data_IF_587630814715
#
_entry.id   IF_587630814715
#
_cell.length_a   1.000
_cell.length_b   1.000
_cell.length_c   1.000
_cell.angle_alpha   90.00
_cell.angle_beta   90.00
_cell.angle_gamma   90.00
#
_symmetry.space_group_name_H-M   'P 1'
#
loop_
_entity.id
_entity.type
_entity.pdbx_description
1 polymer ?
#
# COMPACT_ATOMS: atom_id res chain seq x y z
N UNK A 1 -21.19 -16.37 -5.53
CA UNK A 1 -20.58 -17.72 -4.90
C UNK A 1 -20.41 -19.01 -4.30
N UNK A 2 -21.49 -18.70 -3.80
CA UNK A 2 -22.19 -19.59 -2.63
C UNK A 2 -23.31 -20.77 -3.20
N UNK A 3 -24.17 -19.69 -3.80
CA UNK A 3 -25.30 -20.66 -4.74
C UNK A 3 -24.33 -21.34 -5.80
N UNK A 4 -23.52 -21.00 -6.31
CA UNK A 4 -22.44 -21.70 -7.53
C UNK A 4 -21.88 -22.60 -6.62
N UNK A 5 -21.16 -22.70 -5.41
CA UNK A 5 -20.33 -23.93 -4.85
C UNK A 5 -21.65 -24.96 -3.94
N UNK A 6 -22.65 -24.20 -3.47
CA UNK A 6 -23.82 -25.02 -2.90
C UNK A 6 -24.27 -26.44 -4.26
N UNK A 7 -24.29 -25.60 -5.68
CA UNK A 7 -24.82 -26.48 -7.23
C UNK A 7 -23.59 -27.46 -7.05
N UNK A 8 -22.17 -27.55 -6.65
CA UNK A 8 -21.16 -28.22 -7.37
C UNK A 8 -20.95 -29.01 -6.18
N UNK A 9 -22.46 -29.26 -4.73
CA UNK A 9 -22.03 -30.14 -3.98
C UNK A 9 -21.26 -29.48 -2.53
N UNK A 10 -21.16 -28.46 -2.27
CA UNK A 10 -20.30 -27.71 -1.19
C UNK A 10 -21.11 -27.52 -0.08
N UNK A 11 -20.99 -27.96 0.63
CA UNK A 11 -21.89 -27.85 2.42
C UNK A 11 -21.47 -26.43 2.89
N UNK A 12 -22.17 -25.48 3.27
CA UNK A 12 -22.07 -24.65 4.07
C UNK A 12 -21.54 -25.11 5.29
N UNK A 13 -20.72 -24.56 6.18
CA UNK A 13 -19.67 -24.81 7.59
C UNK A 13 -20.95 -24.38 8.34
N UNK A 14 -21.75 -22.80 8.29
CA UNK A 14 -22.17 -22.06 9.07
C UNK A 14 -22.71 -20.89 7.60
N UNK A 15 -24.04 -20.11 8.67
CA UNK A 15 -24.24 -19.30 7.51
C UNK A 15 -23.78 -18.25 7.17
N UNK A 16 -24.24 -18.06 6.10
CA UNK A 16 -23.54 -16.76 5.63
C UNK A 16 -23.55 -15.36 6.35
N UNK A 17 -22.11 -14.82 6.52
CA UNK A 17 -22.26 -13.59 7.05
C UNK A 17 -21.77 -12.30 6.31
N UNK A 18 -22.23 -12.00 5.90
CA UNK A 18 -22.14 -10.25 5.32
C UNK A 18 -22.05 -9.52 6.14
N UNK A 19 -20.26 -9.03 5.18
CA UNK A 19 -19.00 -7.69 6.12
C UNK A 19 -19.20 -6.81 5.59
N UNK A 20 -20.14 -5.94 5.65
CA UNK A 20 -20.11 -4.85 4.67
C UNK A 20 -19.91 -3.15 5.47
N UNK A 21 -18.57 -2.54 4.79
CA UNK A 21 -18.30 -1.57 5.48
C UNK A 21 -17.50 -1.77 6.81
N UNK A 22 -16.60 -2.81 6.72
CA UNK A 22 -16.24 -2.96 8.35
C UNK A 22 -16.98 -3.56 9.35
N UNK A 23 -18.36 -3.90 9.39
CA UNK A 23 -19.54 -4.10 10.48
C UNK A 23 -18.73 -4.83 11.20
N UNK A 24 -18.31 -4.22 12.72
CA UNK A 24 -17.64 -4.71 13.75
C UNK A 24 -18.60 -5.79 14.08
N UNK A 25 -19.67 -5.99 14.12
CA UNK A 25 -20.89 -7.15 14.62
C UNK A 25 -20.95 -8.40 13.57
N UNK A 26 -20.97 -8.42 12.13
CA UNK A 26 -20.47 -9.23 11.51
C UNK A 26 -19.02 -9.89 11.51
N UNK A 27 -18.06 -9.02 11.48
CA UNK A 27 -16.59 -9.78 11.62
C UNK A 27 -16.57 -10.49 13.17
N UNK A 28 -17.26 -9.78 14.43
CA UNK A 28 -17.21 -10.46 15.81
C UNK A 28 -17.95 -12.11 14.93
N UNK A 29 -19.24 -12.00 14.54
CA UNK A 29 -20.30 -12.95 14.16
C UNK A 29 -19.24 -13.93 13.76
N UNK A 30 -18.36 -13.83 12.42
CA UNK A 30 -17.68 -14.76 11.51
C UNK A 30 -16.79 -15.20 12.72
N UNK A 31 -15.73 -14.42 13.25
CA UNK A 31 -14.51 -14.65 14.14
C UNK A 31 -15.44 -16.27 15.00
N UNK A 32 -16.31 -15.98 15.69
CA UNK A 32 -16.99 -17.11 16.27
C UNK A 32 -17.12 -17.85 15.93
N UNK A 33 -17.68 -18.28 14.70
CA UNK A 33 -18.07 -19.39 13.74
C UNK A 33 -16.64 -19.37 13.32
N UNK A 34 -15.21 -19.22 13.17
CA UNK A 34 -14.08 -19.51 12.66
C UNK A 34 -13.85 -20.05 14.39
N UNK A 35 -13.61 -19.54 15.02
CA UNK A 35 -12.95 -20.24 16.61
C UNK A 35 -14.19 -21.98 16.92
N UNK A 36 -15.34 -21.99 16.60
CA UNK A 36 -16.29 -22.95 16.67
C UNK A 36 -15.94 -24.16 15.69
N UNK A 37 -15.27 -23.84 14.35
CA UNK A 37 -14.97 -25.05 13.30
C UNK A 37 -13.27 -24.81 14.00
N UNK A 38 -12.60 -24.45 14.10
CA UNK A 38 -11.17 -24.70 14.88
C UNK A 38 -11.30 -25.68 16.27
N UNK A 39 -12.47 -25.84 16.79
CA UNK A 39 -12.26 -26.58 17.77
C UNK A 39 -11.65 -26.17 19.02
N UNK A 40 -11.52 -24.67 18.98
CA UNK A 40 -10.23 -23.89 20.46
C UNK A 40 -11.58 -23.40 21.32
N UNK A 41 -11.11 -23.19 22.44
CA UNK A 41 -11.82 -22.17 23.23
C UNK A 41 -11.07 -20.92 23.82
N UNK A 42 -10.09 -20.95 23.06
CA UNK A 42 -9.26 -19.91 23.11
C UNK A 42 -9.42 -19.14 21.85
N UNK A 43 -10.42 -18.09 21.79
CA UNK A 43 -10.47 -16.70 21.01
C UNK A 43 -9.01 -16.35 21.24
N UNK A 44 -8.32 -16.18 20.21
CA UNK A 44 -6.83 -15.74 19.88
C UNK A 44 -7.37 -13.99 20.28
N UNK A 45 -6.32 -13.51 21.09
CA UNK A 45 -6.72 -12.16 21.77
C UNK A 45 -6.25 -10.93 20.41
N UNK A 46 -7.53 -11.44 19.12
CA UNK A 46 -7.54 -9.88 18.41
C UNK A 46 -8.00 -8.78 18.51
N UNK A 47 -7.67 -8.53 20.35
CA UNK A 47 -7.87 -7.12 20.90
C UNK A 47 -5.91 -6.86 20.20
N UNK A 48 -6.18 -6.41 18.48
CA UNK A 48 -5.39 -5.33 18.45
C UNK A 48 -5.43 -4.18 19.20
N UNK A 49 -4.36 -4.01 19.75
CA UNK A 49 -3.97 -2.43 20.90
C UNK A 49 -5.52 -1.38 19.74
N UNK A 50 -6.63 -0.89 20.09
CA UNK A 50 -7.32 -0.76 19.05
C UNK A 50 -7.40 0.69 18.97
N UNK A 51 -6.70 0.98 19.86
CA UNK A 51 -6.61 2.86 20.71
C UNK A 51 -6.03 3.39 19.76
N UNK A 52 -6.40 4.70 18.89
CA UNK A 52 -6.21 5.77 18.80
C UNK A 52 -5.34 6.69 19.49
N UNK A 53 -4.23 6.67 19.79
CA UNK A 53 -3.16 7.42 20.29
C UNK A 53 -2.75 8.70 19.97
N UNK A 54 -2.28 9.73 20.73
CA UNK A 54 -2.15 11.30 20.15
C UNK A 54 -0.76 10.79 19.42
N UNK A 55 -0.93 11.79 18.37
CA UNK A 55 0.43 12.09 17.36
C UNK A 55 0.88 13.83 17.29
N UNK A 56 2.20 14.04 17.24
CA UNK A 56 2.25 15.65 16.82
C UNK A 56 3.17 15.76 15.41
N UNK A 57 2.28 16.44 14.58
CA UNK A 57 2.61 16.55 13.56
C UNK A 57 3.97 17.70 13.62
N UNK A 58 4.99 17.35 13.21
CA UNK A 58 6.40 18.01 13.12
C UNK A 58 6.55 18.58 12.13
N UNK A 59 6.70 17.92 11.01
CA UNK A 59 6.96 18.66 9.85
C UNK A 59 5.80 18.66 8.47
N UNK A 60 5.60 19.26 7.83
CA UNK A 60 5.12 19.17 6.55
C UNK A 60 5.42 20.11 5.39
N UNK A 61 6.22 19.14 4.12
CA UNK A 61 6.51 19.76 2.86
C UNK A 61 5.56 19.45 1.93
N UNK A 62 5.24 20.18 1.12
CA UNK A 62 4.91 20.07 -0.21
C UNK A 62 5.56 19.74 -1.24
N UNK A 63 5.42 18.79 -1.76
CA UNK A 63 6.31 17.70 -2.83
C UNK A 63 6.13 18.04 -4.19
N UNK A 64 5.43 18.32 -4.80
CA UNK A 64 5.27 18.71 -6.01
C UNK A 64 4.64 19.88 -5.91
N UNK A 65 5.44 21.22 -5.69
CA UNK A 65 4.90 22.62 -5.94
C UNK A 65 5.44 22.98 -7.43
N UNK A 66 4.08 23.64 -8.02
CA UNK A 66 3.94 24.10 -9.80
C UNK A 66 3.73 22.79 -10.74
N UNK A 67 4.04 21.49 -9.82
CA UNK A 67 2.61 20.53 -10.50
C UNK A 67 1.04 21.23 -10.40
N UNK A 68 0.48 20.60 -12.17
CA UNK A 68 -0.63 20.67 -12.54
C UNK A 68 -1.62 19.78 -11.63
N UNK A 69 -1.26 18.37 -10.75
CA UNK A 69 -1.38 17.89 -10.16
C UNK A 69 -2.43 18.44 -8.49
N UNK A 70 -2.68 17.67 -7.80
CA UNK A 70 -3.02 18.03 -6.64
C UNK A 70 -1.81 17.55 -5.95
N UNK A 71 -2.14 18.82 -4.59
CA UNK A 71 -0.63 18.92 -4.09
C UNK A 71 -0.17 17.47 -3.44
N UNK A 72 1.01 17.06 -3.39
CA UNK A 72 1.02 16.24 -2.57
C UNK A 72 2.23 16.12 -1.19
N UNK A 73 2.08 15.53 -0.21
CA UNK A 73 2.64 16.55 1.41
C UNK A 73 3.42 14.77 2.00
N UNK A 74 4.75 15.35 2.11
CA UNK A 74 5.11 14.84 3.25
C UNK A 74 4.84 15.01 4.25
N UNK A 75 4.10 13.93 5.18
CA UNK A 75 4.10 14.37 6.56
C UNK A 75 4.70 13.48 7.36
N UNK A 76 5.56 14.27 8.74
CA UNK A 76 6.26 13.36 9.55
C UNK A 76 5.47 14.09 11.14
N UNK A 77 5.00 12.62 11.82
CA UNK A 77 4.28 12.68 13.08
C UNK A 77 5.29 12.09 14.19
N UNK A 78 5.46 12.30 15.35
CA UNK A 78 5.97 11.85 16.74
C UNK A 78 5.17 11.33 17.29
N UNK A 79 5.23 10.02 18.61
CA UNK A 79 4.60 10.21 19.69
C UNK A 79 4.48 10.80 20.50
N UNK A 80 3.35 11.31 21.12
CA UNK A 80 2.99 11.76 22.53
C UNK A 80 3.89 11.28 23.92
N UNK A 81 3.33 10.24 24.07
CA UNK A 81 4.26 8.60 24.67
C UNK A 81 5.04 7.90 24.05
N UNK A 82 6.40 8.10 24.17
CA UNK A 82 7.49 7.26 23.14
C UNK A 82 7.20 5.54 23.57
N UNK A 83 6.53 4.93 24.37
CA UNK A 83 6.07 3.51 24.41
C UNK A 83 5.19 2.65 23.45
N UNK A 84 4.51 3.16 22.82
CA UNK A 84 3.93 2.73 22.28
C UNK A 84 3.66 1.77 20.75
N UNK A 85 4.50 1.92 20.21
CA UNK A 85 3.94 1.32 18.42
C UNK A 85 5.01 1.18 17.70
N UNK A 86 5.24 -0.18 17.68
CA UNK A 86 6.31 -1.23 16.34
C UNK A 86 5.01 -1.07 15.15
N UNK A 87 5.95 -1.13 14.01
CA UNK A 87 4.98 -1.08 13.14
C UNK A 87 6.33 -2.26 12.08
N UNK A 88 5.65 -2.87 11.12
CA UNK A 88 6.81 -3.26 10.22
C UNK A 88 6.45 -2.74 8.42
N UNK A 89 7.40 -2.77 8.05
CA UNK A 89 7.64 -2.39 6.53
C UNK A 89 6.15 -3.26 6.14
N UNK A 90 5.36 -1.69 5.36
CA UNK A 90 4.29 -2.22 5.06
C UNK A 90 2.44 -2.23 5.25
N UNK A 91 2.89 -1.76 6.89
CA UNK A 91 1.98 -1.58 7.68
C UNK A 91 1.35 -0.04 7.30
N UNK A 92 -0.01 0.22 7.54
CA UNK A 92 -0.69 0.67 7.76
C UNK A 92 -0.82 2.34 8.86
N UNK A 93 -1.37 3.39 8.82
CA UNK A 93 -1.96 3.93 9.82
C UNK A 93 -2.76 4.60 9.58
N UNK A 94 -3.89 4.78 10.58
CA UNK A 94 -5.14 5.18 10.42
C UNK A 94 -5.32 6.34 10.96
N UNK A 95 -5.66 7.22 10.31
CA UNK A 95 -5.99 8.94 11.18
C UNK A 95 -7.89 8.45 11.35
N UNK A 96 -7.89 9.02 12.59
CA UNK A 96 -9.23 9.24 13.28
C UNK A 96 -9.79 10.39 12.59
N UNK A 97 -10.99 10.75 12.33
CA UNK A 97 -12.09 11.75 12.05
C UNK A 97 -13.06 11.96 12.94
N UNK A 98 -12.89 11.29 13.86
CA UNK A 98 -14.02 11.13 15.40
C UNK A 98 -14.89 10.12 15.09
N UNK A 99 -15.80 9.93 15.86
CA UNK A 99 -16.62 8.94 16.21
C UNK A 99 -17.64 8.63 15.16
N UNK A 100 -18.38 10.39 14.44
CA UNK A 100 -19.33 9.56 13.07
C UNK A 100 -18.49 9.23 11.96
N UNK A 101 -17.06 9.13 11.86
CA UNK A 101 -16.45 9.52 10.81
C UNK A 101 -15.79 7.76 10.32
N UNK A 102 -15.71 7.05 9.50
CA UNK A 102 -14.93 5.98 9.08
C UNK A 102 -13.25 6.58 9.11
N UNK A 103 -12.35 6.22 10.14
CA UNK A 103 -11.30 5.97 9.49
C UNK A 103 -10.58 6.32 8.54
N UNK A 104 -9.50 6.44 8.02
CA UNK A 104 -8.61 6.65 6.44
C UNK A 104 -7.08 6.51 7.00
N UNK A 105 -6.82 5.30 5.98
CA UNK A 105 -5.59 4.90 5.97
C UNK A 105 -4.87 5.33 5.32
N UNK A 106 -3.09 5.02 5.32
CA UNK A 106 -2.52 5.65 4.80
C UNK A 106 -0.84 4.55 5.09
N UNK A 107 -0.14 4.17 4.16
CA UNK A 107 0.81 3.42 3.97
C UNK A 107 1.82 4.33 4.62
N UNK A 108 2.48 3.96 5.75
CA UNK A 108 3.82 4.10 6.51
C UNK A 108 5.11 4.08 5.74
N UNK A 109 5.54 5.43 5.69
CA UNK A 109 6.58 5.27 4.65
C UNK A 109 8.18 5.05 5.32
N UNK A 110 7.80 5.19 7.05
CA UNK A 110 9.32 5.07 7.62
C UNK A 110 9.31 4.09 8.68
N UNK A 111 10.22 3.68 9.00
CA UNK A 111 10.81 2.68 9.65
C UNK A 111 10.81 2.45 11.37
N UNK A 112 10.63 1.56 11.87
CA UNK A 112 10.21 1.79 13.42
C UNK A 112 11.68 2.56 14.04
N UNK A 113 12.78 2.21 13.66
CA UNK A 113 14.04 2.51 13.98
C UNK A 113 14.11 4.25 14.05
N UNK A 114 12.99 4.68 13.12
CA UNK A 114 13.14 6.02 12.93
C UNK A 114 12.36 7.06 13.87
N UNK A 115 11.76 5.91 14.68
CA UNK A 115 10.66 6.65 15.49
C UNK A 115 9.79 7.46 15.47
N UNK A 116 9.18 7.98 14.12
CA UNK A 116 8.23 8.94 13.56
C UNK A 116 7.82 7.89 12.34
N UNK A 117 6.18 8.32 12.19
CA UNK A 117 5.49 7.86 11.53
C UNK A 117 5.89 9.02 9.99
N UNK A 118 5.84 8.91 9.09
CA UNK A 118 6.13 9.82 7.73
C UNK A 118 5.02 9.18 6.99
N UNK A 119 4.27 9.87 5.98
CA UNK A 119 3.51 9.49 5.26
C UNK A 119 3.52 10.16 4.03
N UNK A 120 3.09 10.07 2.85
CA UNK A 120 2.85 10.50 1.79
C UNK A 120 1.27 10.55 1.40
N UNK A 121 1.01 11.84 1.27
CA UNK A 121 -0.58 12.20 1.32
C UNK A 121 -0.96 13.29 0.16
N UNK A 122 -1.72 12.55 -0.97
CA UNK A 122 -2.26 13.39 -1.94
C UNK A 122 -3.29 14.26 -1.77
N UNK A 123 -3.88 15.10 -1.74
CA UNK A 123 -4.90 16.52 -1.33
C UNK A 123 -6.03 15.63 -2.27
N UNK A 124 -7.27 15.02 -1.85
CA UNK A 124 -8.16 14.79 -2.49
C UNK A 124 -9.18 15.80 -2.84
N UNK A 125 -10.07 15.82 -3.63
CA UNK A 125 -11.20 16.98 -4.23
C UNK A 125 -12.37 16.14 -4.34
N UNK A 126 -13.14 16.38 -3.75
CA UNK A 126 -14.81 15.55 -4.08
C UNK A 126 -14.94 16.05 -5.04
N UNK A 127 -15.84 15.39 -6.02
CA UNK A 127 -17.03 15.84 -7.01
C UNK A 127 -17.43 17.39 -6.99
N UNK A 128 -18.05 17.57 -5.71
CA UNK A 128 -17.66 19.39 -5.50
C UNK A 128 -17.21 20.14 -5.36
N UNK A 129 -16.36 20.06 -5.71
CA UNK A 129 -14.98 20.94 -5.05
C UNK A 129 -14.17 21.14 -3.98
N UNK A 130 -14.93 20.00 -2.77
CA UNK A 130 -14.25 20.45 -1.73
C UNK A 130 -13.14 19.20 -1.35
N UNK A 131 -12.29 20.06 -0.43
CA UNK A 131 -11.41 19.13 0.28
C UNK A 131 -11.79 17.51 0.16
N UNK A 132 -11.44 16.42 0.35
CA UNK A 132 -11.08 15.24 1.27
C UNK A 132 -10.97 15.57 2.40
N UNK A 133 -12.05 14.82 3.54
CA UNK A 133 -12.06 14.93 5.07
C UNK A 133 -10.59 15.18 5.69
N UNK A 134 -9.89 13.43 5.47
CA UNK A 134 -8.63 13.54 6.00
C UNK A 134 -7.34 14.11 5.66
N UNK A 135 -7.59 13.99 4.31
CA UNK A 135 -6.17 14.78 3.42
C UNK A 135 -6.71 16.33 3.80
N UNK A 136 -7.30 16.43 3.56
CA UNK A 136 -7.65 18.29 4.01
C UNK A 136 -7.21 18.51 5.07
N UNK A 137 -7.68 17.91 6.46
CA UNK A 137 -7.12 17.97 7.12
C UNK A 137 -5.68 18.31 7.89
N UNK A 138 -4.62 17.14 7.40
CA UNK A 138 -3.75 17.21 7.26
C UNK A 138 -3.10 18.07 6.53
N UNK A 139 -3.31 18.52 5.24
CA UNK A 139 -3.24 19.65 4.67
C UNK A 139 -2.94 20.80 5.47
N UNK A 140 -4.03 21.26 6.67
CA UNK A 140 -4.29 22.03 7.34
C UNK A 140 -3.71 22.63 8.73
N UNK A 141 -4.11 21.06 9.48
CA UNK A 141 -3.67 21.25 10.56
C UNK A 141 -2.69 22.12 11.30
N UNK A 142 -1.77 22.64 12.06
CA UNK A 142 -0.93 23.58 12.27
C UNK A 142 0.06 22.75 12.77
N UNK A 143 1.51 23.22 12.36
CA UNK A 143 2.29 21.87 13.13
C UNK A 143 2.50 22.04 14.42
N UNK A 144 2.48 21.32 15.45
CA UNK A 144 3.11 21.13 16.50
C UNK A 144 1.43 21.06 17.22
N UNK A 145 0.52 20.59 16.03
CA UNK A 145 -0.91 19.98 16.55
C UNK A 145 -0.77 18.56 17.12
N UNK A 146 -1.87 18.39 17.52
CA UNK A 146 -1.96 16.89 17.73
C UNK A 146 -2.86 16.05 16.82
N UNK A 147 -2.93 15.36 16.38
CA UNK A 147 -3.78 13.80 15.62
C UNK A 147 -3.91 12.67 16.01
N UNK A 148 -5.47 11.97 15.93
CA UNK A 148 -5.44 10.76 16.72
C UNK A 148 -4.91 9.46 15.34
N UNK A 149 -3.56 9.00 15.37
CA UNK A 149 -3.25 8.10 15.37
C UNK A 149 -3.30 6.27 15.30
N UNK A 150 -3.32 5.49 14.83
CA UNK A 150 -3.07 3.92 15.34
C UNK A 150 -2.84 3.58 14.24
N UNK A 151 -1.87 2.13 14.30
CA UNK A 151 -0.94 1.77 13.45
C UNK A 151 -1.72 0.20 13.19
N UNK A 152 -2.37 0.20 12.13
CA UNK A 152 -3.10 -1.41 11.60
C UNK A 152 -1.97 -2.16 10.79
N UNK A 153 -2.17 -3.24 11.18
CA UNK A 153 -1.16 -4.30 10.63
C UNK A 153 -1.87 -4.46 9.59
N UNK A 154 -0.77 -4.84 8.54
CA UNK A 154 -0.92 -4.94 6.98
C UNK A 154 -0.28 -5.68 6.44
N UNK A 155 -0.69 -7.40 6.90
CA UNK A 155 0.09 -8.27 6.43
C UNK A 155 0.31 -8.88 5.21
N UNK A 156 -0.81 -8.50 4.26
CA UNK A 156 -0.80 -8.60 3.03
C UNK A 156 0.27 -7.93 1.96
N UNK A 157 0.45 -6.71 3.09
CA UNK A 157 2.05 -5.97 2.05
C UNK A 157 3.12 -6.30 2.74
N UNK A 158 3.35 -7.26 3.51
CA UNK A 158 4.57 -7.59 4.19
C UNK A 158 5.44 -8.63 3.24
N UNK A 159 6.54 -7.86 3.15
CA UNK A 159 7.20 -9.21 2.33
C UNK A 159 7.47 -10.71 2.76
N UNK A 160 7.32 -10.94 4.42
CA UNK A 160 6.87 -12.41 4.74
C UNK A 160 8.32 -13.31 3.81
N UNK A 161 8.03 -14.49 3.57
CA UNK A 161 8.39 -15.55 2.84
C UNK A 161 9.35 -14.78 1.47
N UNK A 162 8.46 -13.70 0.70
CA UNK A 162 9.18 -13.07 -0.26
C UNK A 162 10.64 -12.16 -0.07
N UNK A 163 10.92 -12.09 1.32
CA UNK A 163 12.20 -11.00 1.23
C UNK A 163 13.62 -11.71 0.93
N UNK A 164 13.64 -12.64 0.39
CA UNK A 164 14.58 -12.97 -0.32
C UNK A 164 14.64 -13.57 -1.89
N UNK A 165 13.44 -13.00 -2.41
CA UNK A 165 12.31 -13.37 -3.70
C UNK A 165 12.86 -11.61 -4.15
N UNK A 166 13.43 -12.04 -5.93
CA UNK A 166 13.48 -11.01 -6.62
C UNK A 166 11.83 -10.02 -6.48
N UNK A 167 12.38 -8.64 -6.47
CA UNK A 167 10.94 -7.50 -6.01
C UNK A 167 10.38 -7.30 -7.30
N UNK A 168 9.19 -6.91 -7.91
CA UNK A 168 8.66 -6.07 -8.75
C UNK A 168 7.73 -5.06 -8.04
N UNK A 169 8.23 -3.67 -7.85
CA UNK A 169 7.05 -3.32 -7.28
C UNK A 169 6.85 -2.11 -8.43
N UNK A 170 5.15 -1.84 -8.42
CA UNK A 170 4.24 -1.60 -9.57
C UNK A 170 3.54 -0.21 -8.68
N UNK A 171 4.06 0.84 -8.88
CA UNK A 171 3.53 2.10 -8.04
C UNK A 171 3.34 3.44 -8.91
N UNK A 172 2.27 3.74 -8.29
CA UNK A 172 1.65 5.25 -8.79
C UNK A 172 1.46 6.35 -7.77
N UNK A 173 1.51 7.40 -7.95
CA UNK A 173 1.65 8.66 -7.02
C UNK A 173 2.50 8.47 -5.48
N UNK A 174 1.00 8.81 -4.78
CA UNK A 174 1.75 7.99 -3.45
C UNK A 174 2.14 6.89 -2.57
N UNK A 175 1.31 6.17 -3.85
CA UNK A 175 1.49 4.17 -3.99
C UNK A 175 3.00 4.04 -3.42
N UNK A 176 3.82 4.98 -3.90
CA UNK A 176 5.56 5.03 -3.89
C UNK A 176 5.72 4.58 -2.32
N UNK A 177 4.77 5.30 -1.21
CA UNK A 177 5.50 4.93 -0.05
C UNK A 177 5.50 2.93 0.53
N UNK A 178 4.63 2.63 -0.21
CA UNK A 178 4.64 1.19 -0.06
C UNK A 178 6.08 0.70 -0.94
N UNK A 179 6.28 0.93 -1.75
CA UNK A 179 7.39 0.54 -2.60
C UNK A 179 8.88 1.10 -2.13
N UNK A 180 8.69 2.14 -1.27
CA UNK A 180 9.74 3.02 -0.58
C UNK A 180 10.21 2.33 0.67
N UNK A 181 9.40 2.18 1.64
CA UNK A 181 9.71 1.82 2.74
C UNK A 181 10.12 0.03 2.91
N UNK A 182 9.98 -0.32 1.81
CA UNK A 182 10.51 -1.72 1.56
C UNK A 182 12.22 -1.91 1.21
N UNK A 183 12.23 -0.67 0.44
CA UNK A 183 13.46 -0.19 -0.31
C UNK A 183 14.12 0.46 0.72
N UNK A 184 14.23 0.69 1.87
CA UNK A 184 14.77 1.28 2.86
C UNK A 184 15.27 0.51 3.71
N UNK A 185 14.23 -0.86 3.87
CA UNK A 185 14.32 -2.16 4.74
C UNK A 185 15.62 -2.53 4.06
N UNK A 186 15.39 -3.14 2.48
CA UNK A 186 16.62 -3.51 1.96
C UNK A 186 17.91 -2.66 2.44
N UNK A 187 18.51 -1.67 2.17
CA UNK A 187 19.49 -0.61 2.51
C UNK A 187 19.61 -0.77 4.16
N UNK A 188 18.73 -0.68 4.37
CA UNK A 188 19.27 -0.83 6.04
C UNK A 188 19.97 -2.19 6.67
N UNK A 189 19.22 -3.59 6.05
CA UNK A 189 20.15 -4.63 6.17
C UNK A 189 20.81 -5.10 5.21
N UNK A 190 21.50 -4.27 4.43
CA UNK A 190 22.42 -4.82 2.91
C UNK A 190 21.81 -5.96 2.55
N UNK A 191 21.07 -6.16 2.49
CA UNK A 191 20.47 -6.99 1.32
C UNK A 191 20.09 -6.57 -0.15
N UNK A 192 21.12 -7.33 -0.87
CA UNK A 192 21.13 -7.01 -2.34
C UNK A 192 20.05 -7.58 -2.85
N UNK A 193 18.67 -8.22 -2.69
CA UNK A 193 17.78 -8.85 -3.88
C UNK A 193 17.51 -7.85 -4.41
N UNK A 194 17.44 -8.09 -5.59
CA UNK A 194 17.22 -7.45 -7.39
C UNK A 194 15.76 -7.28 -7.55
N UNK A 195 15.63 -5.64 -7.24
CA UNK A 195 14.14 -5.17 -7.71
C UNK A 195 14.44 -4.65 -8.54
N UNK A 196 12.99 -4.49 -9.13
CA UNK A 196 12.23 -3.79 -10.46
C UNK A 196 11.56 -2.47 -10.12
N UNK A 197 11.67 -1.41 -10.05
CA UNK A 197 10.82 -0.33 -9.48
C UNK A 197 10.41 -0.06 -10.88
N UNK A 198 9.37 0.35 -11.17
CA UNK A 198 8.42 0.70 -11.95
C UNK A 198 7.70 1.61 -11.55
N UNK A 199 7.62 3.57 -11.81
CA UNK A 199 7.07 4.15 -11.02
C UNK A 199 6.25 5.13 -12.06
N UNK A 200 5.08 5.51 -11.87
CA UNK A 200 3.69 6.46 -12.20
C UNK A 200 3.90 7.86 -12.13
N UNK A 201 3.93 8.89 -12.91
CA UNK A 201 3.34 10.10 -11.94
C UNK A 201 2.63 11.17 -13.08
N UNK A 202 2.82 12.43 -13.13
CA UNK A 202 2.14 12.75 -14.15
C UNK A 202 3.17 13.76 -14.40
N UNK A 203 4.40 14.70 -14.36
CA UNK A 203 4.94 14.97 -14.83
C UNK A 203 6.57 14.90 -14.39
N UNK A 204 7.70 14.51 -14.91
CA UNK A 204 8.84 14.09 -14.36
C UNK A 204 9.21 15.26 -13.44
N UNK A 205 9.37 16.47 -14.15
CA UNK A 205 9.73 17.79 -13.64
C UNK A 205 9.51 18.14 -12.21
N UNK A 206 7.91 17.81 -11.73
CA UNK A 206 7.01 17.94 -11.13
C UNK A 206 7.43 17.46 -9.59
N UNK A 207 6.49 15.85 -10.11
CA UNK A 207 6.15 14.50 -9.69
C UNK A 207 6.65 13.58 -9.29
N UNK A 208 8.26 13.85 -9.97
CA UNK A 208 9.04 12.76 -9.86
C UNK A 208 9.32 12.68 -7.93
N UNK A 209 8.51 12.21 -7.06
CA UNK A 209 8.27 12.15 -5.52
C UNK A 209 9.68 11.17 -5.11
N UNK A 210 10.30 11.69 -4.22
CA UNK A 210 11.62 11.10 -3.62
C UNK A 210 12.80 10.38 -4.71
N UNK A 211 13.04 11.32 -6.01
CA UNK A 211 14.43 11.28 -6.39
C UNK A 211 15.01 10.77 -6.13
N UNK A 212 15.67 11.75 -5.63
CA UNK A 212 16.73 11.84 -4.89
C UNK A 212 17.42 10.20 -4.19
N UNK A 213 16.36 10.08 -3.69
CA UNK A 213 16.42 8.79 -2.73
C UNK A 213 16.35 7.53 -3.64
N UNK A 214 15.38 7.10 -4.40
CA UNK A 214 15.23 6.28 -6.04
C UNK A 214 16.59 6.24 -6.60
N UNK A 215 17.34 7.55 -6.82
CA UNK A 215 18.62 7.25 -8.10
C UNK A 215 19.60 7.00 -7.25
N UNK A 216 19.83 7.29 -5.15
CA UNK A 216 20.87 6.74 -4.92
C UNK A 216 20.32 4.95 -4.46
N UNK A 217 19.93 4.85 -4.41
CA UNK A 217 19.18 3.35 -4.68
C UNK A 217 19.75 1.83 -5.65
N UNK A 218 19.45 3.02 -6.87
CA UNK A 218 19.96 2.53 -7.80
C UNK A 218 21.37 2.72 -8.26
N UNK A 219 21.95 3.17 -8.00
CA UNK A 219 23.73 3.46 -7.54
C UNK A 219 23.92 2.25 -6.67
N UNK A 220 23.57 2.35 -5.34
CA UNK A 220 23.61 1.34 -4.65
C UNK A 220 23.44 -0.02 -4.85
N UNK A 221 22.85 -0.37 -6.53
CA UNK A 221 22.06 -1.70 -6.53
C UNK A 221 20.96 -2.17 -6.03
N UNK A 222 20.06 -1.38 -5.31
CA UNK A 222 19.18 -1.64 -3.94
C UNK A 222 17.78 -1.98 -5.21
N UNK A 223 18.02 -0.85 -6.20
CA UNK A 223 17.00 -0.68 -7.43
C UNK A 223 18.10 -1.28 -8.84
N UNK A 224 17.57 -2.74 -8.90
CA UNK A 224 18.59 -3.27 -10.17
C UNK A 224 17.53 -2.83 -11.42
N UNK A 225 16.90 -1.98 -11.53
CA UNK A 225 16.00 -1.82 -13.02
C UNK A 225 14.77 -0.54 -12.26
N UNK A 226 15.37 0.00 -12.84
CA UNK A 226 14.08 1.60 -13.01
C UNK A 226 13.82 2.12 -14.07
N UNK A 227 11.95 1.40 -14.59
CA UNK A 227 11.18 2.28 -15.20
C UNK A 227 10.35 3.51 -14.58
N UNK A 228 10.56 4.59 -15.57
CA UNK A 228 9.42 5.77 -14.74
C UNK A 228 9.00 6.44 -16.13
N UNK A 229 7.56 6.16 -15.89
CA UNK A 229 6.42 6.57 -16.87
C UNK A 229 6.17 8.27 -16.15
N UNK A 230 6.05 9.15 -17.17
CA UNK A 230 4.93 10.56 -16.81
C UNK A 230 3.90 10.81 -17.30
N UNK A 231 2.61 10.75 -17.43
CA UNK A 231 1.41 10.72 -18.26
C UNK A 231 1.16 11.85 -19.00
N UNK A 232 1.97 13.16 -18.60
CA UNK A 232 1.63 14.37 -19.26
C UNK A 232 3.37 14.80 -19.97
N UNK A 233 3.90 14.14 -20.06
CA UNK A 233 5.18 14.94 -20.71
C UNK A 233 5.51 14.04 -22.01
N UNK A 234 4.57 13.87 -22.91
CA UNK A 234 4.32 13.73 -24.04
C UNK A 234 5.13 12.14 -24.56
N UNK A 235 5.26 11.06 -23.59
CA UNK A 235 6.59 10.25 -23.70
C UNK A 235 5.61 8.90 -24.64
N UNK A 236 6.00 8.10 -25.07
CA UNK A 236 5.33 6.54 -25.57
C UNK A 236 4.36 6.24 -24.57
N UNK A 237 5.17 5.95 -24.02
CA UNK A 237 4.39 4.95 -22.60
C UNK A 237 4.06 5.85 -21.51
N UNK A 238 2.64 6.04 -21.22
CA UNK A 238 2.37 6.99 -20.10
C UNK A 238 2.15 6.24 -18.85
N UNK A 239 1.74 5.06 -18.65
CA UNK A 239 1.13 4.31 -17.57
C UNK A 239 1.86 3.24 -17.20
N UNK A 240 2.20 2.92 -16.02
CA UNK A 240 2.83 1.77 -15.33
C UNK A 240 2.31 0.53 -16.20
N UNK A 241 0.91 0.24 -16.63
CA UNK A 241 0.93 -1.11 -17.02
C UNK A 241 1.44 -1.09 -18.49
N UNK A 242 1.40 -0.04 -19.38
CA UNK A 242 2.13 0.38 -20.87
C UNK A 242 3.52 -0.05 -20.37
N UNK A 243 4.27 0.00 -19.44
CA UNK A 243 5.35 -0.52 -19.54
C UNK A 243 5.31 -2.47 -19.30
N UNK A 244 4.71 -2.72 -18.34
CA UNK A 244 4.36 -4.08 -18.22
C UNK A 244 4.43 -4.72 -19.69
N UNK A 245 3.13 -4.09 -20.14
CA UNK A 245 3.39 -4.75 -21.91
C UNK A 245 4.32 -4.80 -22.77
N UNK A 246 4.98 -4.00 -22.93
CA UNK A 246 6.84 -3.29 -23.61
C UNK A 246 7.64 -4.11 -23.15
N UNK A 247 7.79 -4.45 -21.39
CA UNK A 247 8.93 -5.16 -21.02
C UNK A 247 8.47 -6.56 -20.62
N UNK A 248 7.36 -7.29 -21.52
CA UNK A 248 6.40 -8.56 -21.07
C UNK A 248 7.61 -9.88 -21.04
N UNK A 249 8.93 -9.83 -21.55
CA UNK A 249 9.72 -10.62 -21.95
C UNK A 249 10.53 -10.41 -20.33
N UNK A 250 11.04 -9.23 -20.12
CA UNK A 250 11.73 -8.89 -18.51
C UNK A 250 11.22 -9.58 -17.89
N UNK A 251 9.78 -8.97 -18.22
CA UNK A 251 8.43 -9.80 -16.57
C UNK A 251 8.53 -11.17 -16.41
N UNK A 252 8.18 -11.95 -17.58
CA UNK A 252 8.20 -13.39 -17.66
C UNK A 252 9.49 -13.68 -17.33
N UNK A 253 10.68 -13.56 -17.61
CA UNK A 253 12.01 -13.63 -16.72
C UNK A 253 12.05 -13.43 -15.53
N UNK A 254 11.53 -12.83 -14.81
CA UNK A 254 11.36 -12.20 -13.69
C UNK A 254 10.63 -13.41 -12.56
N UNK A 255 9.78 -13.76 -13.30
CA UNK A 255 8.75 -14.35 -12.89
C UNK A 255 9.37 -15.60 -12.77
N UNK A 256 9.86 -16.03 -13.53
CA UNK A 256 10.61 -17.66 -13.96
C UNK A 256 11.36 -17.86 -12.85
N UNK A 257 12.10 -16.80 -12.29
CA UNK A 257 13.46 -16.90 -11.73
C UNK A 257 12.40 -16.68 -10.11
N UNK A 258 11.48 -16.56 -9.97
CA UNK A 258 10.57 -16.76 -8.52
C UNK A 258 10.17 -15.12 -8.33
N UNK A 259 10.29 -14.37 -8.90
CA UNK A 259 10.10 -13.15 -8.64
C UNK A 259 8.14 -13.06 -7.96
N UNK A 260 8.07 -11.83 -6.90
CA UNK A 260 7.11 -11.01 -6.25
C UNK A 260 6.79 -10.22 -6.78
N UNK A 261 5.73 -9.88 -6.99
CA UNK A 261 4.95 -8.59 -7.44
C UNK A 261 3.82 -7.72 -6.67
N UNK A 262 4.36 -6.60 -6.10
CA UNK A 262 3.68 -5.40 -5.31
C UNK A 262 3.12 -4.03 -6.22
N UNK A 263 2.11 -4.24 -6.22
CA UNK A 263 1.06 -3.33 -6.69
C UNK A 263 0.87 -2.05 -5.68
N UNK A 264 1.04 -0.55 -5.91
CA UNK A 264 0.57 0.08 -4.71
C UNK A 264 0.40 1.60 -5.51
N UNK A 265 -0.85 1.79 -5.30
CA UNK A 265 -1.79 3.43 -5.50
C UNK A 265 -2.91 2.87 -5.74
N UNK A 266 -3.62 4.20 -6.71
CA UNK A 266 -5.04 4.10 -6.83
C UNK A 266 -5.36 3.08 -7.58
N UNK A 267 -6.72 2.80 -7.18
CA UNK A 267 -7.54 1.47 -7.36
C UNK A 267 -8.26 1.56 -9.12
N UNK A 268 -8.85 2.78 -8.87
CA UNK A 268 -8.93 2.79 -10.40
C UNK A 268 -8.17 3.35 -11.42
N UNK A 269 -8.47 3.21 -12.67
CA UNK A 269 -7.13 3.19 -13.63
C UNK A 269 -5.38 2.54 -13.64
N UNK A 270 -5.07 2.71 -12.58
CA UNK A 270 -3.60 1.73 -12.36
C UNK A 270 -3.80 0.67 -12.00
N UNK A 271 -4.34 0.34 -10.74
CA UNK A 271 -4.44 -0.96 -10.31
C UNK A 271 -5.14 -2.20 -11.17
N UNK A 272 -6.52 -1.77 -11.58
CA UNK A 272 -7.39 -2.33 -12.80
C UNK A 272 -6.54 -2.41 -13.98
N UNK A 273 -5.89 -1.67 -14.35
CA UNK A 273 -4.93 -1.48 -15.36
C UNK A 273 -3.63 -1.65 -15.72
N UNK A 274 -2.91 -2.56 -14.42
CA UNK A 274 -1.65 -3.37 -13.77
C UNK A 274 -2.41 -4.77 -14.39
N UNK A 275 -3.54 -5.10 -13.38
CA UNK A 275 -4.43 -6.22 -13.32
C UNK A 275 -4.70 -6.87 -14.74
N UNK A 276 -4.71 -5.73 -15.52
CA UNK A 276 -5.63 -6.49 -17.38
C UNK A 276 -4.18 -6.79 -17.68
N UNK A 277 -2.72 -5.77 -17.97
CA UNK A 277 -1.69 -5.85 -18.17
C UNK A 277 -1.06 -7.62 -17.93
N UNK A 278 -0.88 -7.80 -16.72
CA UNK A 278 -0.80 -8.56 -16.18
C UNK A 278 -1.53 -10.50 -16.88
N UNK A 279 -2.86 -10.27 -16.73
CA UNK A 279 -3.92 -10.85 -17.59
C UNK A 279 -3.44 -11.08 -18.52
N UNK A 280 -2.95 -10.52 -19.37
CA UNK A 280 -2.93 -10.24 -21.10
C UNK A 280 -1.17 -11.21 -21.34
N UNK A 281 -0.49 -10.76 -19.82
CA UNK A 281 0.68 -11.08 -20.06
C UNK A 281 0.66 -12.58 -19.96
N UNK A 282 0.82 -13.29 -18.92
CA UNK A 282 0.65 -14.36 -17.90
C UNK A 282 -0.72 -15.51 -18.16
N UNK A 283 -1.72 -14.92 -18.35
CA UNK A 283 -3.11 -15.29 -18.17
C UNK A 283 -3.94 -15.50 -16.85
N UNK A 284 -5.24 -15.47 -16.27
CA UNK A 284 -6.03 -15.50 -15.61
C UNK A 284 -5.52 -16.41 -14.51
N UNK A 285 -5.12 -17.80 -15.11
CA UNK A 285 -4.87 -19.33 -14.14
C UNK A 285 -3.39 -18.78 -13.03
N UNK A 286 -2.22 -18.51 -14.40
CA UNK A 286 -0.72 -18.46 -13.60
C UNK A 286 -1.10 -16.56 -12.68
N UNK A 287 -1.93 -15.72 -12.62
CA UNK A 287 -2.02 -14.85 -12.24
C UNK A 287 -2.79 -14.80 -10.53
N UNK A 288 -4.02 -16.10 -11.04
CA UNK A 288 -4.27 -16.78 -9.59
C UNK A 288 -3.47 -17.18 -9.02
N UNK A 289 -2.77 -18.15 -9.58
CA UNK A 289 -1.42 -18.88 -8.86
C UNK A 289 -0.56 -17.57 -8.23
N UNK A 290 -0.06 -16.99 -8.53
CA UNK A 290 1.00 -15.91 -7.89
C UNK A 290 -0.17 -15.31 -6.56
N UNK A 291 -1.48 -14.52 -6.80
CA UNK A 291 -2.14 -14.61 -5.62
C UNK A 291 -2.12 -15.75 -4.28
N UNK A 292 -2.39 -16.97 -4.79
CA UNK A 292 -2.14 -18.11 -4.00
C UNK A 292 -1.18 -18.32 -3.23
N UNK A 293 0.07 -17.94 -4.19
CA UNK A 293 1.31 -18.13 -3.62
C UNK A 293 1.75 -17.04 -2.94
N UNK A 294 0.96 -15.72 -2.72
CA UNK A 294 1.51 -14.66 -1.80
C UNK A 294 2.44 -13.75 -2.89
N UNK A 295 2.71 -14.15 -4.08
CA UNK A 295 4.14 -13.10 -5.25
C UNK A 295 3.17 -12.31 -5.72
N UNK A 296 1.19 -12.06 -5.64
CA UNK A 296 1.12 -11.23 -6.09
C UNK A 296 -0.15 -10.44 -5.07
N UNK A 297 0.58 -9.34 -4.62
CA UNK A 297 -0.13 -8.28 -3.50
C UNK A 297 -0.32 -6.91 -3.79
N UNK A 298 -1.27 -6.52 -3.50
CA UNK A 298 -1.78 -5.30 -3.74
C UNK A 298 -1.98 -4.53 -2.37
N UNK A 299 -1.80 -2.81 -2.65
CA UNK A 299 -2.22 -2.13 -1.25
C UNK A 299 -2.92 -0.96 -2.13
N UNK A 300 -3.62 -0.59 -2.95
CA UNK A 300 -4.59 -0.31 -3.94
C UNK A 300 -6.52 0.55 -3.09
N UNK A 301 -5.85 1.79 -3.26
CA UNK A 301 -6.95 2.32 -2.81
C UNK A 301 -7.84 3.92 -3.40
#
# INVERSE_FOLDING_TARGET
>A
LDEWLQQQGATPCFARIDVDNQDSTAIEQWRRQLVHLAGTNDSPDWTENNDFSEWILQERQLLNPQSQGTPIYYLQFTATHPNAMTWQAGDLVQLSLGEQHTPRDYTILSLPYQQHIALLVRLHYRATGEQGMASGLLARVPLGSTVALRVRQHPSFHLGTNKTRLSIFIVSGTGLAGASVHLRQQANHNHNTPCWLIFGERQRQYDFLCQQEIERYQVQGIITRLDTVFSRDGQPLRYVQEVLLAEKKQLLAWLQQGAAIYVCGSLQGMGQGVDAALKTIIGDDALAQLQRDGRYQRDVY
#
